data_IF_719271724158
#
_entry.id   IF_719271724158
#
_cell.length_a   1.000
_cell.length_b   1.000
_cell.length_c   1.000
_cell.angle_alpha   90.00
_cell.angle_beta   90.00
_cell.angle_gamma   90.00
#
_symmetry.space_group_name_H-M   'P 1'
#
loop_
_entity.id
_entity.type
_entity.pdbx_description
1 polymer ?
#
# COMPACT_ATOMS: atom_id res chain seq x y z
N UNK A 1 -2.60 -12.99 0.68
CA UNK A 1 -2.73 -12.14 1.98
C UNK A 1 -4.02 -11.42 1.44
N UNK A 2 -4.63 -10.69 2.57
CA UNK A 2 -5.68 -9.82 2.14
C UNK A 2 -5.17 -8.39 2.37
N UNK A 3 -5.49 -7.26 1.24
CA UNK A 3 -5.37 -6.35 1.66
C UNK A 3 -6.27 -5.38 2.44
N UNK A 4 -4.92 -4.31 3.12
CA UNK A 4 -5.26 -3.10 3.49
C UNK A 4 -5.38 -1.96 2.84
N UNK A 5 -6.14 -1.17 1.97
CA UNK A 5 -6.37 -0.13 0.83
C UNK A 5 -6.35 0.76 1.49
N UNK A 6 -5.35 2.07 0.96
CA UNK A 6 -4.39 3.40 1.44
C UNK A 6 -5.07 4.36 0.43
N UNK A 7 -6.03 5.24 0.54
CA UNK A 7 -6.02 6.25 -0.27
C UNK A 7 -5.23 8.07 -0.03
N UNK A 8 -4.53 8.21 -0.85
CA UNK A 8 -3.57 9.70 -0.46
C UNK A 8 -4.13 10.28 -1.76
N UNK A 9 -3.86 11.72 -1.59
CA UNK A 9 -4.06 12.88 -2.55
C UNK A 9 -2.79 13.55 -1.95
N UNK A 10 -2.26 14.21 -3.60
CA UNK A 10 -1.25 15.80 -3.21
C UNK A 10 -1.93 16.48 -2.87
N UNK A 11 -1.27 17.49 -2.05
CA UNK A 11 -1.38 18.56 -1.28
C UNK A 11 -1.69 19.57 -2.11
N UNK A 12 -2.33 20.29 -2.35
CA UNK A 12 -2.69 21.63 -3.60
C UNK A 12 -2.82 22.70 -2.67
N UNK A 13 -2.93 23.92 -2.52
CA UNK A 13 -3.02 25.03 -2.45
C UNK A 13 -4.31 25.47 -2.15
N UNK A 14 -5.13 24.91 -2.60
CA UNK A 14 -6.91 25.29 -2.24
C UNK A 14 -7.35 24.53 -1.90
N UNK A 15 -6.40 23.31 -1.05
CA UNK A 15 -7.41 22.05 -0.31
C UNK A 15 -6.92 22.71 1.01
N UNK A 16 -7.91 23.28 1.80
CA UNK A 16 -8.16 23.08 3.43
C UNK A 16 -8.06 21.92 4.06
N UNK A 17 -7.18 20.66 4.11
CA UNK A 17 -6.90 19.62 5.11
C UNK A 17 -6.72 20.34 6.04
N UNK A 18 -7.52 19.61 7.29
CA UNK A 18 -6.17 19.65 9.07
C UNK A 18 -5.21 19.90 8.64
N UNK A 19 -4.75 20.28 9.89
CA UNK A 19 -3.11 20.74 10.05
C UNK A 19 -2.55 19.57 10.31
N UNK A 20 -2.90 18.27 10.11
CA UNK A 20 -2.14 17.04 10.62
C UNK A 20 -1.17 16.85 9.39
N UNK A 21 -0.37 16.28 9.98
CA UNK A 21 1.44 16.03 9.01
C UNK A 21 0.72 14.60 8.64
N UNK A 22 1.07 14.07 7.39
CA UNK A 22 0.68 12.89 6.69
C UNK A 22 -1.17 12.29 6.91
N UNK A 23 -1.99 13.06 7.10
CA UNK A 23 -2.98 13.20 7.31
C UNK A 23 -3.57 12.00 7.97
N UNK A 24 -3.66 10.67 7.42
CA UNK A 24 -4.72 9.47 8.12
C UNK A 24 -3.29 8.30 8.17
N UNK A 25 -2.30 8.88 7.94
CA UNK A 25 -1.13 7.97 7.60
C UNK A 25 -1.04 6.98 8.67
N UNK A 26 -0.75 7.90 9.68
CA UNK A 26 -0.11 6.79 10.91
C UNK A 26 -1.19 5.83 11.47
N UNK A 27 -2.91 6.33 11.48
CA UNK A 27 -3.81 5.70 11.80
C UNK A 27 -3.90 4.48 10.53
N UNK A 28 -3.68 4.55 10.06
CA UNK A 28 -3.51 3.59 8.55
C UNK A 28 -2.67 2.39 8.94
N UNK A 29 -1.12 3.12 9.16
CA UNK A 29 -0.52 2.14 9.59
C UNK A 29 -0.65 1.14 10.70
N UNK A 30 -0.96 1.86 12.24
CA UNK A 30 -1.89 1.15 12.99
C UNK A 30 -2.67 0.21 13.40
N UNK A 31 -3.67 0.49 12.61
CA UNK A 31 -4.69 -0.08 12.31
C UNK A 31 -4.28 -1.72 11.29
N UNK A 32 -3.53 -1.48 10.50
CA UNK A 32 -2.57 -2.66 10.21
C UNK A 32 -2.60 -3.79 10.98
N UNK A 33 -3.16 -4.44 10.24
CA UNK A 33 -3.45 -6.35 11.23
C UNK A 33 -2.56 -7.21 10.51
N UNK A 34 -2.34 -8.72 11.07
CA UNK A 34 -1.16 -9.54 10.85
C UNK A 34 -1.96 -10.07 9.89
N UNK A 35 -0.51 -10.50 8.73
CA UNK A 35 -1.06 -11.07 7.38
C UNK A 35 -1.99 -10.18 6.58
N UNK A 36 -2.17 -8.43 6.99
CA UNK A 36 -2.79 -8.17 5.87
C UNK A 36 -1.59 -7.24 4.89
N UNK A 37 -1.72 -6.53 3.63
CA UNK A 37 -1.02 -6.15 2.64
C UNK A 37 -1.22 -4.41 2.48
N UNK A 38 -0.51 -3.37 3.10
CA UNK A 38 -0.82 -2.03 2.97
C UNK A 38 -0.38 -2.09 1.18
N UNK A 39 -1.70 -1.20 0.97
CA UNK A 39 -2.00 -0.75 -0.73
C UNK A 39 -2.05 0.53 -0.91
N UNK A 40 -1.55 1.52 -1.52
CA UNK A 40 -1.54 2.67 -0.85
C UNK A 40 -1.59 3.61 -2.62
N UNK A 41 -2.55 4.27 -2.83
CA UNK A 41 -2.68 4.86 -4.15
C UNK A 41 -3.54 6.55 -4.18
N UNK A 42 -3.10 6.55 -5.56
CA UNK A 42 -4.23 8.00 -5.23
C UNK A 42 -3.33 9.44 -5.35
N UNK A 43 -1.89 9.09 -5.51
CA UNK A 43 -1.10 10.65 -5.49
C UNK A 43 -0.41 10.51 -6.94
N UNK A 44 0.26 11.76 -7.00
CA UNK A 44 1.31 11.73 -8.01
C UNK A 44 2.69 11.22 -7.85
N UNK A 45 3.36 10.47 -8.86
CA UNK A 45 5.01 9.98 -8.66
C UNK A 45 6.07 11.10 -8.18
N UNK A 46 5.62 11.66 -7.18
CA UNK A 46 6.22 13.07 -7.38
C UNK A 46 7.12 13.03 -6.06
N UNK A 47 6.47 12.01 -4.63
CA UNK A 47 7.58 11.73 -3.49
C UNK A 47 7.82 10.09 -3.32
N UNK A 48 8.34 9.78 -2.28
CA UNK A 48 7.49 8.35 -1.59
C UNK A 48 6.33 8.13 -0.61
N UNK A 49 6.10 7.41 -0.80
CA UNK A 49 4.89 7.12 -0.14
C UNK A 49 5.48 5.80 1.01
N UNK A 50 6.02 5.18 1.10
CA UNK A 50 6.69 4.34 1.60
C UNK A 50 8.31 4.31 2.38
N UNK A 51 8.58 3.72 3.31
CA UNK A 51 9.72 3.75 4.25
C UNK A 51 10.10 2.97 5.08
N UNK A 52 11.47 2.74 5.74
CA UNK A 52 11.83 2.62 6.63
C UNK A 52 11.10 2.35 7.97
N UNK A 53 10.92 3.40 8.65
CA UNK A 53 10.11 3.34 9.51
C UNK A 53 8.61 2.89 9.97
N UNK A 54 8.07 2.85 8.42
CA UNK A 54 6.65 2.45 8.41
C UNK A 54 6.97 0.82 7.92
N UNK A 55 7.71 0.27 7.59
CA UNK A 55 8.53 -1.06 7.45
C UNK A 55 8.30 -1.73 9.04
N UNK A 56 9.16 -0.75 9.60
CA UNK A 56 9.31 -1.20 11.32
C UNK A 56 8.42 -1.54 11.58
N UNK A 57 7.33 -0.59 11.61
CA UNK A 57 5.93 -0.74 12.38
C UNK A 57 5.03 -1.75 11.71
N UNK A 58 4.73 -1.93 10.37
CA UNK A 58 4.02 -3.00 9.71
C UNK A 58 4.51 -4.33 10.04
N UNK A 59 6.20 -4.74 10.67
CA UNK A 59 6.57 -5.69 10.61
C UNK A 59 6.43 -6.18 11.60
N UNK A 60 6.36 -5.24 12.88
CA UNK A 60 6.44 -5.23 14.29
C UNK A 60 4.88 -6.03 14.20
N UNK A 61 3.80 -5.22 13.41
CA UNK A 61 2.25 -5.31 13.49
C UNK A 61 2.09 -7.22 12.88
N UNK A 62 3.27 -7.70 12.50
CA UNK A 62 2.81 -8.93 11.85
C UNK A 62 2.33 -8.71 10.22
N UNK A 63 2.61 -7.45 9.49
CA UNK A 63 2.20 -7.19 8.17
C UNK A 63 2.93 -8.48 7.30
N UNK A 64 2.15 -8.62 5.83
CA UNK A 64 3.28 -9.40 5.46
C UNK A 64 3.83 -8.48 4.14
N UNK A 65 3.64 -7.12 4.06
CA UNK A 65 4.38 -6.32 3.11
C UNK A 65 3.47 -5.12 2.62
N UNK A 66 4.11 -4.02 1.54
CA UNK A 66 3.76 -3.34 1.18
C UNK A 66 3.56 -3.10 -0.34
N UNK A 67 2.51 -2.50 -1.23
CA UNK A 67 2.48 -2.58 -2.27
C UNK A 67 2.41 -0.48 -2.29
N UNK A 68 2.94 -0.13 -3.18
CA UNK A 68 2.99 1.60 -2.93
C UNK A 68 2.55 1.92 -5.01
N UNK A 69 1.52 2.81 -5.10
CA UNK A 69 1.45 2.81 -6.60
C UNK A 69 2.03 4.45 -6.50
N UNK A 70 3.66 4.27 -6.39
CA UNK A 70 4.46 5.00 -6.13
C UNK A 70 6.09 5.14 -5.54
N UNK A 71 6.24 5.67 -4.78
CA UNK A 71 7.68 5.15 -4.80
C UNK A 71 8.22 4.79 -3.06
N UNK A 72 9.39 4.35 -2.60
CA UNK A 72 9.96 3.86 -1.78
C UNK A 72 10.78 4.88 -1.25
N UNK A 73 11.03 5.05 0.10
CA UNK A 73 12.50 5.53 0.58
C UNK A 73 13.26 4.32 1.09
N UNK A 74 14.45 4.59 1.42
CA UNK A 74 15.65 3.96 2.43
C UNK A 74 15.56 2.76 2.19
N UNK A 75 16.08 2.17 1.25
CA UNK A 75 15.71 0.96 0.74
C UNK A 75 16.55 -0.25 1.41
N UNK A 76 17.96 -0.01 1.06
CA UNK A 76 18.98 -0.73 2.23
C UNK A 76 17.89 -0.97 3.99
N UNK A 77 17.32 0.04 4.33
CA UNK A 77 16.56 -0.60 5.78
C UNK A 77 16.03 -1.54 5.35
N UNK A 78 15.16 -1.21 4.55
CA UNK A 78 13.98 -1.98 3.99
C UNK A 78 14.46 -3.93 3.37
N UNK A 79 15.58 -3.54 2.56
CA UNK A 79 15.94 -4.73 2.62
C UNK A 79 16.22 -5.63 3.71
N UNK A 80 17.31 -4.92 4.70
CA UNK A 80 17.76 -5.66 5.70
C UNK A 80 17.08 -6.12 6.53
N UNK A 81 15.48 -5.67 6.45
CA UNK A 81 14.69 -6.34 7.36
C UNK A 81 13.88 -7.32 6.81
N UNK A 82 14.14 -7.49 5.33
CA UNK A 82 13.16 -8.23 4.87
C UNK A 82 11.80 -8.26 4.61
N UNK A 83 11.60 -7.08 4.49
CA UNK A 83 10.27 -6.67 4.14
C UNK A 83 10.16 -6.40 3.12
N UNK A 84 8.83 -7.36 2.37
CA UNK A 84 8.01 -7.03 1.11
C UNK A 84 7.58 -5.77 0.59
N UNK A 85 7.85 -5.61 -0.19
CA UNK A 85 7.81 -3.76 -1.06
C UNK A 85 7.67 -4.04 -2.20
N UNK A 86 6.62 -3.87 -2.66
CA UNK A 86 6.25 -3.61 -4.03
C UNK A 86 6.21 -2.10 -4.23
N UNK A 87 6.80 -1.15 -5.23
CA UNK A 87 6.79 -0.02 -5.44
C UNK A 87 7.43 0.67 -6.82
N UNK A 88 6.76 1.52 -7.68
CA UNK A 88 7.89 1.94 -9.07
C UNK A 88 9.01 1.89 -8.62
N UNK A 89 10.07 2.09 -7.53
CA UNK A 89 11.38 2.55 -7.67
C UNK A 89 11.65 3.01 -6.21
N UNK A 90 12.90 3.53 -6.19
CA UNK A 90 13.05 4.39 -5.10
C UNK A 90 13.44 5.89 -5.13
N UNK A 91 12.89 6.74 -4.21
CA UNK A 91 12.76 8.28 -4.59
C UNK A 91 13.63 9.02 -2.92
N UNK A 92 13.69 9.85 -3.24
CA UNK A 92 14.70 10.50 -1.81
C UNK A 92 13.67 11.74 -1.58
N UNK A 93 12.88 11.55 -1.56
CA UNK A 93 11.61 13.32 -1.56
C UNK A 93 10.23 12.64 -0.51
N UNK A 94 10.14 13.25 0.61
CA UNK A 94 9.45 12.98 1.65
C UNK A 94 7.63 13.42 1.29
N UNK A 95 7.15 12.61 1.80
CA UNK A 95 5.67 12.58 1.73
C UNK A 95 5.00 13.91 2.38
N UNK A 96 5.33 14.15 3.53
CA UNK A 96 4.81 15.52 4.40
C UNK A 96 4.22 16.15 4.37
N UNK A 97 5.06 17.36 3.02
CA UNK A 97 4.63 18.73 2.64
C UNK A 97 4.20 18.30 1.35
N UNK A 98 3.55 17.39 0.64
CA UNK A 98 3.34 16.97 -0.55
C UNK A 98 2.05 15.85 -0.67
N UNK A 99 2.07 15.42 0.40
CA UNK A 99 0.51 14.00 0.09
C UNK A 99 -0.03 14.25 1.46
N UNK A 100 -1.23 14.09 1.44
CA UNK A 100 -1.64 13.37 2.64
C UNK A 100 -2.95 12.35 2.25
N UNK A 101 -2.54 11.01 3.35
CA UNK A 101 -3.67 10.37 3.19
C UNK A 101 -4.82 10.69 3.75
N UNK A 102 -5.93 10.66 2.85
CA UNK A 102 -7.59 10.60 3.34
C UNK A 102 -7.94 9.83 3.89
N UNK A 103 -7.97 9.04 3.45
CA UNK A 103 -8.74 7.37 3.84
C UNK A 103 -8.40 6.28 3.50
N UNK A 104 -8.66 5.10 4.31
CA UNK A 104 -8.38 4.17 4.14
C UNK A 104 -8.89 2.81 4.82
N UNK A 105 -9.50 1.26 4.22
CA UNK A 105 -10.01 0.40 4.26
C UNK A 105 -11.26 0.96 3.08
N UNK A 106 -10.95 1.89 2.08
CA UNK A 106 -12.18 2.01 1.32
C UNK A 106 -11.72 1.70 -0.03
N UNK A 107 -12.19 1.39 -1.07
CA UNK A 107 -11.82 1.14 -2.33
C UNK A 107 -10.72 2.07 -3.39
N UNK A 108 -10.11 2.28 -3.99
CA UNK A 108 -8.56 2.58 -4.51
C UNK A 108 -8.46 2.18 -6.07
N UNK A 109 -8.31 2.99 -6.70
CA UNK A 109 -7.83 2.47 -8.03
C UNK A 109 -6.22 2.79 -8.45
N UNK A 110 -5.96 1.53 -8.71
CA UNK A 110 -4.57 1.55 -9.67
C UNK A 110 -4.32 1.09 -11.05
N UNK A 111 -4.13 2.26 -11.73
CA UNK A 111 -4.53 1.79 -13.45
C UNK A 111 -5.44 1.05 -13.77
N UNK A 112 -6.75 1.36 -13.88
CA UNK A 112 -8.07 1.04 -14.01
C UNK A 112 -8.38 -0.36 -12.86
N UNK A 113 -7.46 -0.83 -12.20
CA UNK A 113 -8.07 -2.19 -11.30
C UNK A 113 -8.43 -0.95 -9.97
N UNK A 114 -9.60 -1.61 -9.84
CA UNK A 114 -10.82 -1.32 -8.49
C UNK A 114 -9.87 -2.64 -7.43
N UNK A 115 -9.70 -1.94 -6.26
CA UNK A 115 -8.88 -2.66 -5.08
C UNK A 115 -10.25 -2.48 -3.85
N UNK A 116 -10.46 -3.49 -3.57
CA UNK A 116 -11.06 -3.39 -1.96
C UNK A 116 -10.37 -3.65 -1.52
N UNK A 117 -10.47 -3.16 0.32
CA UNK A 117 -9.69 -4.04 1.55
C UNK A 117 -10.57 -4.70 1.67
N UNK A 118 -9.53 -5.95 2.17
CA UNK A 118 -10.10 -7.10 2.34
C UNK A 118 -10.35 -8.53 0.57
N UNK A 119 -9.64 -7.74 -0.21
CA UNK A 119 -9.63 -8.51 -1.15
C UNK A 119 -7.89 -9.34 -1.00
N UNK A 120 -8.63 -10.29 -1.94
CA UNK A 120 -6.71 -11.23 -1.79
C UNK A 120 -6.03 -10.61 -2.92
N UNK A 121 -4.32 -10.80 -2.41
CA UNK A 121 -3.19 -9.81 -2.84
C UNK A 121 -2.07 -10.90 -2.76
N UNK A 122 -1.57 -11.41 -4.16
CA UNK A 122 -0.56 -12.26 -4.22
C UNK A 122 0.61 -11.35 -5.34
N UNK A 123 1.90 -11.25 -4.63
CA UNK A 123 3.09 -10.72 -5.28
C UNK A 123 4.24 -11.85 -4.95
N UNK A 124 4.97 -11.51 -6.45
CA UNK A 124 6.40 -12.21 -6.52
C UNK A 124 7.39 -11.56 -7.62
N UNK A 125 8.13 -12.26 -8.13
CA UNK A 125 9.14 -11.75 -8.64
C UNK A 125 8.56 -11.05 -10.11
N UNK A 126 6.98 -11.23 -10.47
CA UNK A 126 6.78 -10.67 -11.83
C UNK A 126 5.52 -9.52 -11.69
N UNK A 127 5.25 -9.39 -10.36
CA UNK A 127 4.06 -8.11 -9.87
C UNK A 127 3.45 -8.37 -8.82
N UNK A 128 2.57 -7.54 -8.82
CA UNK A 128 1.38 -7.71 -7.70
C UNK A 128 0.12 -8.14 -8.84
N UNK A 129 -0.60 -8.70 -7.92
CA UNK A 129 -1.95 -9.60 -8.33
C UNK A 129 -3.19 -9.24 -7.30
N UNK A 130 -4.39 -8.64 -8.00
CA UNK A 130 -5.40 -8.32 -7.08
C UNK A 130 -6.18 -9.69 -7.43
N UNK A 131 -7.17 -10.66 -6.34
CA UNK A 131 -8.17 -11.45 -6.80
C UNK A 131 -9.50 -10.71 -5.83
N UNK A 132 -10.38 -10.28 -6.25
CA UNK A 132 -11.80 -10.01 -5.54
C UNK A 132 -11.89 -10.82 -4.79
N UNK A 133 -12.44 -10.77 -3.48
CA UNK A 133 -13.50 -11.46 -2.51
C UNK A 133 -14.27 -12.36 -3.06
N UNK A 134 -15.18 -11.52 -3.54
CA UNK A 134 -16.16 -12.54 -3.93
C UNK A 134 -15.71 -13.50 -5.09
N UNK A 135 -14.86 -13.68 -5.75
CA UNK A 135 -14.61 -14.89 -7.17
C UNK A 135 -13.53 -15.57 -7.02
N UNK A 136 -13.02 -15.11 -5.60
CA UNK A 136 -12.24 -16.04 -4.70
C UNK A 136 -11.91 -17.67 -5.26
N UNK A 137 -13.37 -18.19 -4.66
CA UNK A 137 -13.42 -19.70 -4.96
C UNK A 137 -13.31 -20.45 -5.91
N UNK A 138 -14.10 -19.33 -6.92
CA UNK A 138 -13.89 -20.07 -8.34
C UNK A 138 -12.34 -19.97 -9.00
N UNK A 139 -11.67 -18.69 -8.44
CA UNK A 139 -10.23 -19.04 -9.11
C UNK A 139 -9.53 -19.80 -8.27
N UNK A 140 -9.41 -20.51 -7.47
CA UNK A 140 -9.03 -21.44 -6.98
C UNK A 140 -9.21 -22.75 -7.36
N UNK A 141 -10.92 -22.89 -7.46
CA UNK A 141 -11.19 -24.09 -8.24
C UNK A 141 -10.28 -24.47 -9.77
N UNK A 142 -10.31 -22.85 -10.62
CA UNK A 142 -9.74 -23.07 -12.24
C UNK A 142 -8.20 -23.19 -12.12
N UNK A 143 -7.52 -22.58 -10.83
CA UNK A 143 -6.10 -23.36 -10.77
C UNK A 143 -5.53 -24.74 -10.15
N UNK A 144 -6.70 -25.03 -9.41
CA UNK A 144 -6.04 -26.96 -9.19
C UNK A 144 -6.56 -27.46 -10.43
N UNK A 145 -7.58 -27.53 -11.29
CA UNK A 145 -8.09 -28.15 -12.69
C UNK A 145 -6.78 -27.92 -13.67
N UNK A 146 -6.13 -26.94 -13.40
CA UNK A 146 -5.07 -27.11 -14.64
C UNK A 146 -3.55 -27.29 -13.76
N UNK A 147 -3.47 -28.49 -13.19
CA UNK A 147 -2.33 -29.37 -12.65
C UNK A 147 -2.51 -30.27 -12.49
#
# INVERSE_FOLDING_TARGET
MKTMTVSGLDIDESMYLENKPFGLMLEALDDLKKNEVYICAGTSPSYALWGELMSVRAKKLGAAGAVVNGYHRDTKGILDMGFSTFSLGSYAKDQAPRGKVVDFRSSIEINGVIVNSGDYVIGDRDGVCIVPFDVSTEVFNVHERRR
#
